data_IF_974805197396
#
_entry.id   IF_974805197396
#
_cell.length_a   1.000
_cell.length_b   1.000
_cell.length_c   1.000
_cell.angle_alpha   90.00
_cell.angle_beta   90.00
_cell.angle_gamma   90.00
#
_symmetry.space_group_name_H-M   'P 1'
#
loop_
_entity.id
_entity.type
_entity.pdbx_description
1 polymer ?
#
# COMPACT_ATOMS: atom_id res chain seq x y z
N UNK A 1 -3.18 10.61 17.90
CA UNK A 1 -4.93 10.16 17.97
C UNK A 1 -5.21 9.93 16.38
N UNK A 2 -5.14 8.94 16.16
CA UNK A 2 -4.76 7.69 16.59
C UNK A 2 -3.43 6.86 14.89
N UNK A 3 -3.23 6.12 15.43
CA UNK A 3 -2.23 5.77 14.26
C UNK A 3 -1.95 4.01 14.32
N UNK A 4 -3.19 3.30 14.43
CA UNK A 4 -3.55 1.40 14.77
C UNK A 4 -3.50 1.58 13.54
N UNK A 5 -3.75 1.98 11.74
CA UNK A 5 -3.92 1.64 10.75
C UNK A 5 -2.64 1.47 10.66
N UNK A 6 -1.79 2.27 10.55
CA UNK A 6 -0.38 2.33 9.48
C UNK A 6 0.41 0.75 9.92
N UNK A 7 0.04 0.84 11.46
CA UNK A 7 1.05 -0.21 12.01
C UNK A 7 0.19 -1.48 11.63
N UNK A 8 -1.11 -1.44 11.80
CA UNK A 8 -2.00 -2.69 11.25
C UNK A 8 -1.77 -2.91 9.79
N UNK A 9 -1.69 -2.19 9.01
CA UNK A 9 -1.50 -2.19 7.43
C UNK A 9 0.18 -2.76 6.71
N UNK A 10 1.08 -2.02 7.61
CA UNK A 10 2.41 -2.30 7.51
C UNK A 10 3.29 -3.06 8.09
N UNK A 11 2.75 -3.81 9.31
CA UNK A 11 3.38 -4.52 10.66
C UNK A 11 2.76 -6.02 9.99
N UNK A 12 2.69 -6.45 8.93
CA UNK A 12 1.81 -8.10 8.01
C UNK A 12 3.58 -8.39 7.54
N UNK A 13 3.52 -9.42 7.76
CA UNK A 13 4.83 -9.91 7.55
C UNK A 13 5.04 -9.89 5.51
N UNK A 14 4.24 -9.64 4.87
CA UNK A 14 4.46 -9.30 3.07
C UNK A 14 4.85 -7.99 3.41
N UNK A 15 4.77 -7.05 4.40
CA UNK A 15 5.50 -5.71 4.25
C UNK A 15 6.86 -5.42 4.26
N UNK A 16 7.37 -6.71 5.13
CA UNK A 16 8.64 -6.53 6.31
C UNK A 16 9.34 -7.43 5.07
N UNK A 17 8.91 -8.43 4.32
CA UNK A 17 9.46 -9.50 3.13
C UNK A 17 9.29 -9.05 1.95
N UNK A 18 9.13 -8.03 1.29
CA UNK A 18 8.80 -7.00 0.47
C UNK A 18 8.14 -8.12 -0.46
N UNK A 19 6.66 -7.77 0.08
CA UNK A 19 5.50 -8.68 -1.00
C UNK A 19 4.65 -7.78 -0.77
N UNK A 20 3.60 -7.83 -1.46
CA UNK A 20 2.99 -7.15 -2.18
C UNK A 20 1.49 -7.34 -1.15
N UNK A 21 1.12 -5.93 -0.93
CA UNK A 21 -0.61 -5.89 -0.17
C UNK A 21 -1.59 -5.33 -1.10
N UNK A 22 -3.18 -5.86 -1.06
CA UNK A 22 -4.08 -5.07 -1.65
C UNK A 22 -4.65 -5.03 -0.88
N UNK A 23 -5.43 -3.59 -1.27
CA UNK A 23 -6.67 -2.81 -0.56
C UNK A 23 -7.64 -2.29 -1.14
N UNK A 24 -8.95 -2.23 -1.08
CA UNK A 24 -9.93 -2.03 -1.27
C UNK A 24 -9.66 -0.06 -1.57
N UNK A 25 -10.32 0.45 -2.56
CA UNK A 25 -10.45 2.19 -2.81
C UNK A 25 -11.38 2.24 -1.43
N UNK A 26 -12.46 1.95 -1.27
CA UNK A 26 -13.37 2.46 -0.79
C UNK A 26 -13.02 2.28 0.93
N UNK A 27 -12.54 1.07 1.28
CA UNK A 27 -12.20 1.11 2.58
C UNK A 27 -11.02 1.63 3.18
N UNK A 28 -9.98 2.19 2.05
CA UNK A 28 -8.73 3.28 1.91
C UNK A 28 -9.89 4.62 2.42
N UNK A 29 -10.00 5.20 1.59
CA UNK A 29 -10.62 5.67 1.26
C UNK A 29 -11.56 6.59 2.40
N UNK A 30 -12.37 5.45 3.39
CA UNK A 30 -13.35 5.69 4.36
C UNK A 30 -12.56 5.70 5.53
N UNK A 31 -11.10 4.79 5.57
CA UNK A 31 -10.50 4.64 6.82
C UNK A 31 -9.39 5.85 6.93
N UNK A 32 -8.83 6.01 5.64
CA UNK A 32 -7.13 7.01 5.64
C UNK A 32 -7.44 7.85 5.02
N UNK A 33 -7.93 7.67 3.75
CA UNK A 33 -7.59 8.93 2.43
C UNK A 33 -6.54 8.49 1.39
N UNK A 34 -6.81 8.60 0.63
CA UNK A 34 -6.04 8.08 -0.57
C UNK A 34 -4.65 8.84 -0.87
N UNK A 35 -4.80 10.50 -0.22
CA UNK A 35 -3.25 11.43 -0.18
C UNK A 35 -2.25 10.67 0.84
N UNK A 36 -2.99 10.29 2.03
CA UNK A 36 -1.97 9.93 2.68
C UNK A 36 -1.35 8.47 3.10
N UNK A 37 -2.62 7.73 2.10
CA UNK A 37 -1.70 6.78 1.52
C UNK A 37 -0.53 6.96 0.41
N UNK A 38 -0.77 7.61 -0.14
CA UNK A 38 0.36 7.93 -1.48
C UNK A 38 1.45 8.49 -0.54
N UNK A 39 1.73 9.53 0.46
CA UNK A 39 2.29 10.43 1.32
C UNK A 39 3.09 9.25 2.00
N UNK A 40 2.52 7.89 2.49
CA UNK A 40 3.27 6.80 2.97
C UNK A 40 4.13 6.13 2.81
N UNK A 41 3.70 5.25 1.44
CA UNK A 41 4.08 4.74 0.50
C UNK A 41 5.25 5.31 -0.28
N UNK A 42 5.50 6.21 -0.59
CA UNK A 42 5.74 7.70 -0.74
C UNK A 42 7.28 7.55 0.15
N UNK A 43 7.11 7.82 1.48
CA UNK A 43 8.08 7.61 2.43
C UNK A 43 9.08 7.15 2.70
N UNK A 44 8.49 5.63 2.52
CA UNK A 44 9.00 4.06 2.41
C UNK A 44 9.94 3.58 1.43
N UNK A 45 9.40 4.69 0.17
CA UNK A 45 9.83 4.13 -1.10
C UNK A 45 9.29 3.13 -1.68
N UNK A 46 7.97 2.95 -1.23
CA UNK A 46 7.36 1.89 -1.70
C UNK A 46 6.65 2.14 -3.17
N UNK A 47 6.05 1.32 -4.18
CA UNK A 47 5.25 1.48 -5.67
C UNK A 47 3.88 1.18 -5.20
N UNK A 48 2.89 2.10 -5.13
CA UNK A 48 1.59 2.07 -5.14
C UNK A 48 0.69 2.18 -6.38
N UNK A 49 0.06 1.14 -6.80
CA UNK A 49 -0.38 0.95 -8.10
C UNK A 49 -2.24 0.76 -7.79
N UNK A 50 -2.93 1.65 -8.98
CA UNK A 50 -3.89 1.36 -8.49
C UNK A 50 -4.90 0.40 -10.03
N UNK A 51 -5.60 -0.67 -9.45
CA UNK A 51 -6.40 -1.86 -10.36
C UNK A 51 -7.35 -1.80 -9.96
N UNK A 52 -7.99 -1.69 -10.73
CA UNK A 52 -9.85 -1.34 -10.86
C UNK A 52 -10.41 -1.11 -9.11
N UNK A 53 -10.94 -1.54 -8.54
CA UNK A 53 -11.26 -0.83 -7.65
C UNK A 53 -10.48 -0.97 -6.13
N UNK A 54 -8.98 -2.05 -6.43
CA UNK A 54 -8.32 -1.74 -5.42
C UNK A 54 -7.03 -0.98 -5.64
N UNK A 55 -6.43 -0.72 -4.60
CA UNK A 55 -5.33 -0.30 -4.40
C UNK A 55 -4.06 -2.02 -4.52
N UNK A 56 -3.00 -2.05 -5.28
CA UNK A 56 -1.87 -2.83 -4.76
C UNK A 56 -0.76 -1.69 -4.40
N UNK A 57 -0.22 -2.21 -3.16
CA UNK A 57 0.95 -1.67 -2.77
C UNK A 57 2.35 -2.50 -2.84
N UNK A 58 3.65 -2.05 -3.34
CA UNK A 58 4.34 -2.82 -3.36
C UNK A 58 5.37 -2.65 -2.48
N UNK A 59 5.81 -3.22 -1.57
CA UNK A 59 6.74 -3.07 -0.87
C UNK A 59 8.24 -3.65 -0.81
N UNK A 60 8.49 -3.03 -2.07
CA UNK A 60 9.73 -3.45 -2.55
C UNK A 60 10.28 -2.17 -3.65
N UNK A 61 11.61 -1.94 -4.31
CA UNK A 61 11.97 -1.68 -5.14
C UNK A 61 12.68 -2.31 -6.07
N UNK A 62 12.44 -3.69 -6.38
CA UNK A 62 12.37 -4.40 -7.51
C UNK A 62 11.82 -3.97 -8.48
N UNK A 63 12.58 -4.05 -9.98
CA UNK A 63 11.61 -3.62 -11.07
C UNK A 63 9.84 -4.63 -11.49
N UNK A 64 9.41 -4.50 -11.92
CA UNK A 64 8.02 -4.04 -11.98
C UNK A 64 7.57 -4.50 -13.73
N UNK A 65 7.39 -5.58 -14.11
CA UNK A 65 6.77 -5.93 -15.52
C UNK A 65 5.26 -6.51 -15.59
N UNK A 66 4.94 -5.59 -16.45
CA UNK A 66 3.82 -6.26 -16.82
C UNK A 66 3.91 -7.41 -18.20
N UNK A 67 3.10 -8.75 -18.24
CA UNK A 67 3.60 -9.73 -18.85
C UNK A 67 2.69 -9.88 -20.24
N UNK A 68 1.66 -9.21 -19.67
CA UNK A 68 0.61 -9.75 -21.30
C UNK A 68 -0.33 -7.95 -20.98
#
# INVERSE_FOLDING_TARGET
MNAPWRDQLFNTRAAKQGGILRRNKHSINREIGVALLVAEVRARGFRLYEVGDDYVIVCHRRPIRQLC
#
